data_IF_998866499930
#
_entry.id   IF_998866499930
#
_cell.length_a   1.000
_cell.length_b   1.000
_cell.length_c   1.000
_cell.angle_alpha   90.00
_cell.angle_beta   90.00
_cell.angle_gamma   90.00
#
_symmetry.space_group_name_H-M   'P 1'
#
loop_
_entity.id
_entity.type
_entity.pdbx_description
1 polymer ?
#
# COMPACT_ATOMS: atom_id res chain seq x y z
N UNK A 1 -13.94 -17.07 -30.91
CA UNK A 1 -14.22 -17.50 -29.56
C UNK A 1 -14.94 -18.69 -29.83
N UNK A 2 -15.27 -19.44 -28.67
CA UNK A 2 -16.33 -20.93 -28.65
C UNK A 2 -17.82 -20.64 -28.91
N UNK A 3 -18.82 -21.08 -30.06
CA UNK A 3 -19.58 -20.83 -30.06
C UNK A 3 -21.37 -20.83 -29.15
N UNK A 4 -20.63 -21.21 -27.75
CA UNK A 4 -20.74 -21.23 -26.28
C UNK A 4 -20.76 -20.42 -25.60
N UNK A 5 -19.78 -19.74 -25.56
CA UNK A 5 -19.90 -18.40 -25.10
C UNK A 5 -20.74 -17.05 -25.31
N UNK A 6 -21.29 -16.51 -24.30
CA UNK A 6 -21.97 -15.63 -24.87
C UNK A 6 -20.57 -14.14 -24.87
N UNK A 7 -20.82 -13.96 -26.35
CA UNK A 7 -19.94 -12.09 -25.95
C UNK A 7 -20.97 -11.66 -27.53
N UNK A 8 -20.38 -10.05 -27.23
CA UNK A 8 -20.78 -8.81 -28.10
C UNK A 8 -19.29 -8.22 -28.51
N UNK A 9 -19.83 -7.92 -29.46
CA UNK A 9 -18.41 -7.03 -29.99
C UNK A 9 -18.42 -6.19 -28.98
N UNK A 10 -16.61 -5.86 -28.99
CA UNK A 10 -16.29 -4.75 -28.45
C UNK A 10 -16.22 -3.78 -29.18
N UNK A 11 -17.05 -2.75 -28.65
CA UNK A 11 -16.84 -1.13 -28.99
C UNK A 11 -15.53 -1.05 -29.47
N UNK A 12 -15.32 0.12 -31.08
CA UNK A 12 -14.02 0.82 -30.91
C UNK A 12 -14.31 1.97 -30.41
N UNK A 13 -13.03 2.77 -30.28
CA UNK A 13 -13.02 4.37 -29.90
C UNK A 13 -13.46 5.17 -30.25
N UNK A 14 -13.62 6.20 -29.81
CA UNK A 14 -15.02 6.99 -30.18
C UNK A 14 -14.34 8.63 -29.75
N UNK A 15 -14.17 9.45 -30.86
CA UNK A 15 -13.60 10.70 -30.60
C UNK A 15 -15.06 11.58 -30.32
N UNK A 16 -15.49 11.71 -30.37
CA UNK A 16 -17.09 12.36 -29.55
C UNK A 16 -16.95 12.29 -28.19
N UNK A 17 -16.21 12.41 -27.65
CA UNK A 17 -16.17 11.67 -25.86
C UNK A 17 -16.88 13.43 -25.50
N UNK A 18 -17.16 13.57 -24.09
CA UNK A 18 -17.76 14.35 -23.27
C UNK A 18 -16.31 15.33 -22.71
N UNK A 19 -15.22 14.78 -22.77
CA UNK A 19 -14.32 15.28 -21.86
C UNK A 19 -12.82 15.69 -23.37
N UNK A 20 -13.49 16.20 -24.87
CA UNK A 20 -12.28 15.97 -25.67
C UNK A 20 -12.08 17.50 -26.33
N UNK A 21 -11.46 17.70 -26.36
CA UNK A 21 -9.83 17.06 -26.77
C UNK A 21 -9.04 16.21 -25.52
N UNK A 22 -8.53 15.30 -26.01
CA UNK A 22 -7.27 14.90 -25.20
C UNK A 22 -6.22 15.55 -24.93
N UNK A 23 -5.99 16.18 -23.78
CA UNK A 23 -4.50 16.45 -23.49
C UNK A 23 -3.56 16.27 -22.88
N UNK A 24 -3.51 15.42 -21.91
CA UNK A 24 -2.56 14.16 -21.60
C UNK A 24 -1.29 13.98 -22.43
N UNK A 25 -0.01 13.77 -21.90
CA UNK A 25 0.59 13.06 -22.51
C UNK A 25 0.60 11.85 -22.55
N UNK A 26 -0.08 10.88 -22.12
CA UNK A 26 -0.60 9.59 -21.93
C UNK A 26 -2.04 9.55 -22.39
N UNK A 27 -2.13 7.94 -23.07
CA UNK A 27 -3.20 7.43 -23.28
C UNK A 27 -3.22 6.22 -23.57
N UNK A 28 -3.79 5.35 -22.70
CA UNK A 28 -3.43 4.06 -22.30
C UNK A 28 -3.55 2.45 -23.45
N UNK A 29 -3.78 1.48 -23.11
CA UNK A 29 -4.34 0.87 -24.38
C UNK A 29 -5.90 0.65 -24.57
N UNK A 30 -6.59 0.68 -23.20
CA UNK A 30 -7.90 1.13 -23.23
C UNK A 30 -8.17 1.86 -24.56
N UNK A 31 -9.55 1.00 -25.15
CA UNK A 31 -10.39 2.22 -26.06
C UNK A 31 -10.84 3.03 -25.55
N UNK A 32 -10.61 4.52 -26.31
CA UNK A 32 -11.26 5.79 -25.75
C UNK A 32 -12.64 6.00 -25.77
N UNK A 33 -13.52 6.30 -24.58
CA UNK A 33 -15.46 6.39 -25.01
C UNK A 33 -16.18 4.96 -25.46
N UNK A 34 -15.38 3.90 -25.46
CA UNK A 34 -15.77 2.46 -26.33
C UNK A 34 -17.14 2.43 -25.52
N UNK A 35 -17.59 2.37 -24.33
CA UNK A 35 -18.20 1.98 -23.25
C UNK A 35 -19.75 3.26 -22.64
N UNK A 36 -18.81 4.49 -22.62
CA UNK A 36 -19.72 5.46 -22.27
C UNK A 36 -19.10 6.60 -23.18
N UNK A 37 -19.72 8.23 -23.32
CA UNK A 37 -19.26 8.91 -23.92
C UNK A 37 -18.86 9.93 -22.50
N UNK A 38 -18.94 10.07 -21.65
CA UNK A 38 -18.81 10.36 -20.18
C UNK A 38 -17.26 9.95 -19.72
N UNK A 39 -16.38 8.66 -19.71
CA UNK A 39 -15.32 8.38 -19.04
C UNK A 39 -14.46 7.78 -20.67
N UNK A 40 -13.45 8.32 -20.54
CA UNK A 40 -12.16 8.37 -21.59
C UNK A 40 -12.33 6.52 -21.36
N UNK A 41 -11.43 6.00 -19.98
CA UNK A 41 -11.04 4.64 -20.33
C UNK A 41 -11.77 4.12 -18.94
N UNK A 42 -13.31 3.26 -19.11
CA UNK A 42 -14.26 2.83 -18.26
C UNK A 42 -12.96 2.37 -17.51
N UNK A 43 -12.64 0.98 -17.67
CA UNK A 43 -12.29 -0.01 -16.74
C UNK A 43 -11.31 0.80 -15.71
N UNK A 44 -10.06 1.44 -16.88
CA UNK A 44 -9.36 1.83 -15.44
C UNK A 44 -9.84 2.56 -15.21
N UNK A 45 -10.61 3.49 -15.04
CA UNK A 45 -11.65 4.80 -14.12
C UNK A 45 -12.00 3.95 -13.07
N UNK A 46 -12.87 2.94 -13.43
CA UNK A 46 -13.48 2.29 -12.27
C UNK A 46 -12.41 1.00 -11.08
N UNK A 47 -11.78 0.63 -11.78
CA UNK A 47 -10.55 -0.16 -10.98
C UNK A 47 -10.44 0.54 -9.81
N UNK A 48 -9.95 2.21 -10.22
CA UNK A 48 -9.17 3.04 -9.17
C UNK A 48 -10.30 2.88 -7.92
N UNK A 49 -11.90 2.21 -7.99
CA UNK A 49 -12.77 2.37 -6.77
C UNK A 49 -12.17 1.50 -5.64
N UNK A 50 -11.51 0.71 -6.22
CA UNK A 50 -10.74 -0.74 -5.02
C UNK A 50 -9.83 0.66 -4.38
N UNK A 51 -8.87 1.49 -4.45
CA UNK A 51 -7.94 2.27 -3.80
C UNK A 51 -8.89 3.26 -3.15
N UNK A 52 -9.83 3.90 -3.64
CA UNK A 52 -10.87 4.78 -2.87
C UNK A 52 -11.63 3.88 -1.56
N UNK A 53 -11.74 2.57 -1.71
CA UNK A 53 -12.67 1.86 -1.14
C UNK A 53 -11.25 1.56 0.69
N UNK A 54 -10.32 0.61 0.06
CA UNK A 54 -9.46 1.00 0.47
C UNK A 54 -8.53 1.53 1.68
N UNK A 55 -8.74 3.20 0.81
CA UNK A 55 -8.43 4.04 1.60
C UNK A 55 -9.27 4.44 2.82
N UNK A 56 -10.73 4.65 2.56
CA UNK A 56 -11.39 4.71 3.68
C UNK A 56 -11.72 3.62 4.74
N UNK A 57 -11.28 2.26 4.67
CA UNK A 57 -11.17 1.21 5.54
C UNK A 57 -9.63 1.27 6.62
N UNK A 58 -8.66 1.83 5.78
CA UNK A 58 -7.13 2.00 6.06
C UNK A 58 -7.35 3.27 7.25
N UNK A 59 -7.85 4.26 7.26
CA UNK A 59 -8.36 5.66 7.47
C UNK A 59 -8.97 5.16 8.67
N UNK A 60 -10.32 4.65 8.31
CA UNK A 60 -11.39 4.10 9.62
C UNK A 60 -10.09 3.34 10.51
N UNK A 61 -9.36 2.37 9.89
CA UNK A 61 -8.73 1.37 10.86
C UNK A 61 -7.51 2.19 11.71
N UNK A 62 -7.07 3.05 11.05
CA UNK A 62 -5.83 3.99 11.79
C UNK A 62 -6.64 4.84 13.54
N UNK A 63 -7.76 5.35 12.77
CA UNK A 63 -8.52 5.89 13.57
C UNK A 63 -9.43 5.17 14.94
N UNK A 64 -9.71 4.27 14.59
CA UNK A 64 -10.46 3.48 15.44
C UNK A 64 -9.77 2.78 16.57
N UNK A 65 -8.37 2.38 15.93
CA UNK A 65 -7.47 1.62 16.87
C UNK A 65 -6.26 2.41 17.51
N UNK A 66 -6.28 4.05 17.46
CA UNK A 66 -5.07 4.82 17.27
C UNK A 66 -4.19 4.78 17.10
N UNK A 67 -3.78 4.42 16.00
CA UNK A 67 -2.43 4.15 15.35
C UNK A 67 -1.81 6.10 14.88
N UNK A 68 -0.23 5.81 14.92
CA UNK A 68 0.26 6.94 14.71
C UNK A 68 -0.31 7.72 13.30
N UNK A 69 -0.49 9.11 13.84
CA UNK A 69 -1.15 10.07 12.70
C UNK A 69 -0.31 9.86 11.11
N UNK A 70 0.87 10.04 11.16
CA UNK A 70 1.49 9.49 9.91
C UNK A 70 0.70 8.70 8.90
N UNK A 71 0.12 7.37 9.45
CA UNK A 71 -0.18 6.40 9.11
C UNK A 71 -1.29 6.76 8.22
N UNK A 72 -2.77 7.70 9.26
CA UNK A 72 -4.07 8.09 8.85
C UNK A 72 -3.48 8.94 7.32
N UNK A 73 -2.60 9.93 7.21
CA UNK A 73 -2.19 10.92 6.47
C UNK A 73 -1.53 10.16 5.19
N UNK A 74 -0.89 8.92 5.19
CA UNK A 74 -0.48 7.90 3.99
C UNK A 74 -1.64 7.38 3.20
N UNK A 75 -2.70 7.14 3.82
CA UNK A 75 -3.79 6.80 3.62
C UNK A 75 -5.11 7.79 2.66
N UNK A 76 -4.59 9.18 3.64
CA UNK A 76 -5.02 10.60 2.90
C UNK A 76 -4.23 10.39 1.02
N UNK A 77 -3.10 10.53 1.89
CA UNK A 77 -1.95 10.55 0.28
C UNK A 77 -2.76 9.20 -0.69
N UNK A 78 -2.81 8.29 -0.38
CA UNK A 78 -3.47 6.98 -0.95
C UNK A 78 -4.82 7.36 -1.73
N UNK A 79 -5.52 7.64 -0.78
CA UNK A 79 -7.00 8.29 -1.65
C UNK A 79 -7.14 9.46 -2.74
N UNK A 80 -6.00 10.62 -2.02
CA UNK A 80 -5.75 10.73 -3.88
C UNK A 80 -5.29 10.78 -4.78
N UNK A 81 -4.23 9.45 -4.53
CA UNK A 81 -3.97 8.80 -5.84
C UNK A 81 -5.28 7.92 -6.35
N UNK A 82 -5.84 7.12 -5.80
CA UNK A 82 -6.96 6.76 -6.19
C UNK A 82 -8.08 7.47 -6.78
N UNK A 83 -8.34 8.60 -6.74
CA UNK A 83 -9.38 9.61 -6.75
C UNK A 83 -8.79 10.69 -8.17
N UNK A 84 -7.14 11.00 -7.94
CA UNK A 84 -6.55 10.98 -9.22
C UNK A 84 -6.66 10.59 -10.29
N UNK A 85 -6.24 9.06 -9.89
CA UNK A 85 -6.01 7.98 -11.16
C UNK A 85 -7.84 7.58 -11.82
N UNK A 86 -8.54 7.71 -10.80
CA UNK A 86 -10.15 7.68 -11.67
C UNK A 86 -10.76 8.93 -11.95
N UNK A 87 -9.72 10.31 -11.96
CA UNK A 87 -10.31 11.41 -12.53
C UNK A 87 -9.28 11.70 -13.87
N UNK A 88 -8.12 10.99 -13.91
CA UNK A 88 -7.67 11.42 -15.17
C UNK A 88 -7.86 9.97 -16.07
N UNK A 89 -8.32 8.87 -15.81
CA UNK A 89 -8.89 8.02 -16.53
C UNK A 89 -10.21 8.53 -17.17
N UNK A 90 -11.50 9.31 -16.35
CA UNK A 90 -11.97 9.88 -16.72
C UNK A 90 -12.21 10.74 -18.22
N UNK A 91 -11.18 11.46 -17.88
CA UNK A 91 -11.34 12.91 -18.26
C UNK A 91 -9.57 12.95 -19.60
N UNK A 92 -8.62 12.29 -19.61
CA UNK A 92 -7.53 12.62 -19.77
C UNK A 92 -7.27 13.69 -20.17
N UNK A 93 -6.92 14.22 -19.18
CA UNK A 93 -6.34 15.62 -19.28
C UNK A 93 -5.00 16.01 -18.17
N UNK A 94 -4.39 16.62 -18.76
CA UNK A 94 -3.12 16.63 -18.30
C UNK A 94 -3.26 17.27 -17.05
N UNK A 95 -3.94 18.23 -16.61
CA UNK A 95 -3.93 18.20 -15.02
C UNK A 95 -4.44 17.40 -13.99
N UNK A 96 -5.07 16.22 -14.68
CA UNK A 96 -5.63 15.18 -13.68
C UNK A 96 -4.75 14.17 -13.75
N UNK A 97 -3.58 14.16 -14.88
CA UNK A 97 -2.42 12.93 -14.98
C UNK A 97 -1.74 13.67 -13.70
N UNK A 98 -1.10 15.31 -13.80
CA UNK A 98 -0.39 15.71 -12.79
C UNK A 98 -0.76 15.09 -11.56
N UNK A 99 -2.44 15.16 -10.79
CA UNK A 99 -2.95 14.93 -9.81
C UNK A 99 -2.84 12.88 -9.73
N UNK A 100 -3.18 12.49 -10.53
CA UNK A 100 -2.67 10.99 -10.29
C UNK A 100 -1.12 10.57 -9.90
N UNK A 101 -0.24 11.55 -10.90
CA UNK A 101 1.51 10.78 -10.99
C UNK A 101 1.81 11.34 -10.10
N UNK A 102 1.64 12.34 -9.82
CA UNK A 102 2.34 13.54 -8.79
C UNK A 102 2.15 12.38 -7.14
N UNK A 103 0.87 12.61 -6.79
CA UNK A 103 0.16 12.29 -5.77
C UNK A 103 1.30 10.76 -5.23
N UNK A 104 1.09 9.95 -5.95
CA UNK A 104 2.67 8.89 -5.77
C UNK A 104 3.96 9.06 -5.08
N UNK A 105 4.44 10.38 -5.97
CA UNK A 105 5.53 10.98 -5.23
C UNK A 105 5.36 11.38 -3.67
N UNK A 106 4.05 12.22 -3.41
CA UNK A 106 4.07 12.92 -2.79
C UNK A 106 3.51 12.05 -1.06
N UNK A 107 2.76 10.83 -1.64
CA UNK A 107 2.61 9.51 -0.70
C UNK A 107 3.60 9.11 -0.35
N UNK A 108 4.46 8.69 -1.17
CA UNK A 108 6.00 7.90 -0.92
C UNK A 108 6.88 8.96 -0.52
N UNK A 109 6.92 9.98 -0.71
CA UNK A 109 7.81 11.05 0.30
C UNK A 109 7.35 10.89 1.69
N UNK A 110 6.23 11.16 1.97
CA UNK A 110 5.99 10.93 3.31
C UNK A 110 6.00 9.80 4.14
N UNK A 111 6.34 8.61 3.36
CA UNK A 111 6.20 7.15 4.26
C UNK A 111 7.86 6.97 3.77
N UNK A 112 8.80 8.08 2.98
CA UNK A 112 10.07 7.72 3.00
C UNK A 112 10.28 8.62 4.91
N UNK A 113 9.90 9.77 4.87
CA UNK A 113 9.91 10.80 5.74
C UNK A 113 9.54 9.90 7.45
N UNK A 114 8.32 9.39 7.05
CA UNK A 114 8.26 8.76 8.25
C UNK A 114 9.19 7.30 8.78
N UNK A 115 9.67 6.44 7.86
CA UNK A 115 10.51 5.50 8.17
C UNK A 115 11.85 6.14 8.47
N UNK A 116 12.48 7.38 7.85
CA UNK A 116 13.78 7.47 8.41
C UNK A 116 13.94 8.55 9.50
N UNK A 117 12.71 9.07 9.85
CA UNK A 117 12.51 10.03 10.95
C UNK A 117 12.54 8.96 12.33
N UNK A 118 11.77 7.91 12.64
CA UNK A 118 12.05 7.03 13.57
C UNK A 118 12.97 6.80 14.23
N UNK A 119 12.87 7.66 15.81
CA UNK A 119 13.52 7.46 16.67
C UNK A 119 14.39 8.20 16.79
N UNK A 120 15.06 9.02 15.92
CA UNK A 120 15.85 10.31 15.46
C UNK A 120 15.61 11.72 16.44
N UNK A 121 16.41 12.05 17.21
CA UNK A 121 16.43 13.13 17.88
C UNK A 121 16.61 14.27 17.11
N UNK A 122 15.44 15.48 17.48
CA UNK A 122 15.89 16.82 17.05
C UNK A 122 17.57 17.11 16.53
N UNK A 123 17.52 17.86 15.42
CA UNK A 123 17.09 18.30 14.21
C UNK A 123 16.43 17.52 13.38
N UNK A 124 17.39 16.14 12.88
CA UNK A 124 17.08 15.11 12.13
C UNK A 124 15.68 14.99 11.30
N UNK A 125 14.37 14.58 12.07
CA UNK A 125 13.27 15.02 11.62
C UNK A 125 12.55 16.32 10.85
N UNK A 126 13.08 17.58 11.28
CA UNK A 126 12.80 18.37 10.22
C UNK A 126 13.57 18.95 9.38
N UNK A 127 15.00 18.42 9.17
CA UNK A 127 15.70 18.34 8.07
C UNK A 127 15.61 17.41 6.87
N UNK A 128 14.92 16.07 7.02
CA UNK A 128 14.16 15.30 6.63
C UNK A 128 12.85 15.74 6.13
N UNK A 129 12.48 16.36 6.72
CA UNK A 129 11.06 16.94 6.12
C UNK A 129 11.47 17.86 5.10
N UNK A 130 12.11 18.98 5.69
CA UNK A 130 12.77 19.87 4.46
C UNK A 130 13.14 19.02 3.34
N UNK A 131 13.92 18.21 3.38
CA UNK A 131 14.77 17.70 2.12
C UNK A 131 13.50 16.74 1.17
N UNK A 132 12.69 16.26 1.72
CA UNK A 132 11.76 15.30 1.22
C UNK A 132 10.47 16.48 0.32
N UNK A 133 10.48 17.84 1.08
CA UNK A 133 9.69 18.64 0.47
C UNK A 133 10.16 19.22 -1.06
N UNK A 134 11.98 19.84 -0.69
CA UNK A 134 12.22 20.14 -1.56
C UNK A 134 12.49 18.85 -2.42
N UNK A 135 12.51 17.75 -2.62
CA UNK A 135 12.41 16.67 -3.38
C UNK A 135 11.54 16.45 -4.21
N UNK A 136 9.94 16.73 -3.47
CA UNK A 136 9.03 16.53 -4.40
C UNK A 136 8.49 17.70 -4.87
N UNK A 137 9.17 19.11 -4.30
CA UNK A 137 8.93 20.27 -5.54
C UNK A 137 9.83 19.95 -6.66
N UNK A 138 10.76 19.38 -6.90
CA UNK A 138 12.24 19.40 -7.93
C UNK A 138 11.58 18.21 -8.35
N UNK A 139 11.18 17.41 -8.05
CA UNK A 139 10.06 16.37 -9.45
C UNK A 139 9.23 16.55 -9.77
N UNK A 140 7.95 17.37 -9.07
CA UNK A 140 7.55 18.34 -9.86
C UNK A 140 7.21 19.18 -10.84
N UNK A 141 8.62 19.98 -10.75
CA UNK A 141 8.70 21.23 -11.22
C UNK A 141 9.43 20.77 -12.62
N UNK A 142 10.65 19.83 -12.58
CA UNK A 142 11.42 19.16 -13.51
C UNK A 142 10.21 18.09 -14.21
N UNK A 143 9.11 17.49 -14.02
CA UNK A 143 8.79 16.53 -14.81
C UNK A 143 7.62 17.47 -15.03
N UNK A 144 6.93 18.58 -15.04
CA UNK A 144 5.71 19.45 -15.39
C UNK A 144 6.77 19.84 -17.00
N UNK A 145 8.30 20.40 -16.20
CA UNK A 145 8.70 20.79 -17.55
C UNK A 145 9.62 20.15 -18.21
N UNK A 146 9.77 18.92 -18.45
CA UNK A 146 9.98 18.16 -19.03
C UNK A 146 8.49 17.04 -19.84
N UNK A 147 7.50 16.85 -19.34
CA UNK A 147 6.05 16.32 -19.77
C UNK A 147 6.57 14.63 -19.95
N UNK A 148 7.33 14.01 -19.80
CA UNK A 148 8.15 12.95 -20.17
C UNK A 148 8.22 11.88 -19.27
N UNK A 149 6.40 10.66 -19.25
CA UNK A 149 5.92 10.27 -18.35
C UNK A 149 7.61 8.87 -17.91
N UNK A 150 8.71 9.03 -18.69
CA UNK A 150 9.70 7.99 -18.14
C UNK A 150 10.23 8.60 -16.45
N UNK A 151 10.52 10.04 -16.85
CA UNK A 151 10.91 10.47 -15.73
C UNK A 151 10.37 10.08 -14.34
N UNK A 152 9.18 10.13 -14.32
CA UNK A 152 8.09 10.26 -13.23
C UNK A 152 8.38 8.25 -12.80
N UNK A 153 8.08 7.71 -13.90
CA UNK A 153 8.08 6.11 -13.48
C UNK A 153 9.44 5.99 -12.96
N UNK A 154 10.64 6.36 -13.12
CA UNK A 154 12.09 5.72 -12.05
C UNK A 154 12.44 7.03 -11.54
N UNK A 155 11.55 7.84 -10.78
CA UNK A 155 11.98 8.82 -9.89
C UNK A 155 11.14 7.92 -8.73
N UNK A 156 9.79 7.61 -8.88
CA UNK A 156 8.72 6.39 -8.19
C UNK A 156 9.17 5.63 -7.95
N UNK A 157 9.97 4.38 -9.11
CA UNK A 157 10.80 3.44 -8.79
C UNK A 157 11.72 3.27 -7.94
N UNK A 158 12.69 4.20 -8.15
CA UNK A 158 13.68 4.77 -7.02
C UNK A 158 13.50 5.00 -5.42
N UNK A 159 12.13 5.97 -5.44
CA UNK A 159 11.84 5.77 -4.22
C UNK A 159 11.08 4.93 -3.66
N UNK A 160 10.24 4.46 -3.81
CA UNK A 160 9.72 3.03 -3.61
C UNK A 160 10.76 1.99 -2.84
N UNK A 161 11.31 1.74 -4.12
CA UNK A 161 12.50 0.92 -3.91
C UNK A 161 13.72 1.10 -2.32
N UNK A 162 13.82 2.60 -2.21
CA UNK A 162 14.45 2.54 -1.25
C UNK A 162 13.83 2.43 0.36
N UNK A 163 12.53 3.52 0.07
CA UNK A 163 11.44 3.25 1.24
C UNK A 163 11.16 1.80 1.75
N UNK A 164 11.14 0.72 0.82
CA UNK A 164 10.83 -0.20 1.14
C UNK A 164 11.89 -1.20 1.47
N UNK A 165 12.94 -1.14 0.85
CA UNK A 165 14.49 -1.76 1.40
C UNK A 165 14.65 -1.27 2.50
N UNK A 166 14.99 0.24 3.14
CA UNK A 166 15.12 0.69 4.34
C UNK A 166 13.89 -0.03 5.44
N UNK A 167 12.53 -0.36 5.30
CA UNK A 167 11.64 -0.81 6.01
C UNK A 167 12.17 -1.87 6.15
N UNK A 168 12.39 -3.27 5.15
CA UNK A 168 12.61 -4.54 5.25
C UNK A 168 14.26 -4.50 6.27
N UNK A 169 15.46 -3.41 5.78
CA UNK A 169 16.85 -3.60 6.45
C UNK A 169 16.02 -2.95 8.07
N UNK A 170 15.17 -2.47 8.92
CA UNK A 170 15.03 -1.85 10.08
C UNK A 170 14.30 -3.41 10.78
N UNK A 171 14.02 -4.76 9.63
CA UNK A 171 13.04 -5.20 10.15
C UNK A 171 13.60 -6.43 10.68
N UNK A 172 15.32 -6.31 9.51
CA UNK A 172 15.63 -7.40 9.73
C UNK A 172 17.13 -7.03 10.98
N UNK A 173 17.79 -5.47 11.20
CA UNK A 173 18.51 -5.48 11.67
C UNK A 173 18.28 -4.79 12.99
N UNK A 174 17.07 -4.40 13.25
CA UNK A 174 16.99 -3.85 14.45
C UNK A 174 15.60 -4.84 15.33
N UNK A 175 14.38 -5.44 14.66
CA UNK A 175 13.56 -5.88 15.36
C UNK A 175 13.95 -7.33 15.41
N UNK A 176 14.53 -8.06 14.45
CA UNK A 176 14.44 -9.43 14.57
C UNK A 176 16.21 -9.66 15.49
N UNK A 177 17.34 -9.19 15.65
CA UNK A 177 18.38 -9.71 16.49
C UNK A 177 17.84 -9.12 17.99
N UNK A 178 17.37 -7.90 18.19
CA UNK A 178 16.77 -7.33 19.34
C UNK A 178 15.52 -8.98 20.21
N UNK A 179 14.57 -9.67 19.36
CA UNK A 179 14.16 -10.37 19.64
C UNK A 179 14.61 -11.70 20.00
N UNK A 180 15.97 -12.20 19.30
CA UNK A 180 16.95 -12.99 19.23
C UNK A 180 17.76 -12.78 20.74
N UNK A 181 18.14 -11.52 20.70
CA UNK A 181 19.04 -11.22 21.79
C UNK A 181 17.65 -11.45 23.47
N UNK A 182 16.66 -11.01 23.42
CA UNK A 182 16.07 -11.30 24.55
C UNK A 182 15.33 -13.04 24.40
N UNK A 183 14.96 -13.48 23.63
CA UNK A 183 15.35 -14.96 23.83
C UNK A 183 15.93 -15.79 24.28
N UNK A 184 16.94 -15.29 24.10
CA UNK A 184 18.83 -15.85 24.69
C UNK A 184 19.19 -15.33 26.05
N UNK A 185 18.61 -14.36 26.62
CA UNK A 185 18.03 -14.06 28.07
C UNK A 185 17.51 -14.50 28.45
N UNK A 186 16.14 -14.60 27.97
CA UNK A 186 15.05 -16.01 28.64
C UNK A 186 15.35 -17.25 28.86
N UNK A 187 16.41 -17.90 27.52
CA UNK A 187 16.32 -19.23 28.18
C UNK A 187 17.75 -19.51 28.94
N UNK A 188 18.66 -18.28 29.36
CA UNK A 188 19.74 -18.37 30.22
C UNK A 188 18.83 -18.09 31.57
N UNK A 189 17.73 -17.32 32.03
CA UNK A 189 16.99 -17.21 33.15
C UNK A 189 16.26 -18.43 33.84
N UNK A 190 15.79 -19.60 32.76
CA UNK A 190 14.84 -20.35 32.72
C UNK A 190 16.38 -21.45 33.26
N UNK A 191 17.41 -21.74 32.76
CA UNK A 191 17.92 -22.83 32.89
C UNK A 191 18.73 -22.70 34.34
N UNK A 192 18.73 -21.25 35.03
CA UNK A 192 19.55 -20.82 36.14
C UNK A 192 18.22 -21.02 37.16
N UNK A 193 16.98 -21.36 37.03
CA UNK A 193 16.00 -21.81 37.98
C UNK A 193 15.39 -20.36 38.54
N UNK A 194 15.92 -19.15 38.33
CA UNK A 194 15.53 -17.64 38.79
C UNK A 194 14.00 -17.64 38.59
N UNK A 195 13.34 -18.21 37.42
CA UNK A 195 12.51 -17.86 37.38
C UNK A 195 11.48 -18.43 38.49
N UNK A 196 10.03 -18.31 39.14
CA UNK A 196 9.05 -19.01 38.88
C UNK A 196 8.02 -19.50 37.79
N UNK A 197 7.15 -20.49 37.77
CA UNK A 197 6.46 -21.27 37.25
C UNK A 197 5.42 -20.23 36.05
N UNK A 198 5.04 -19.54 36.49
CA UNK A 198 4.12 -18.20 35.90
C UNK A 198 4.85 -17.41 35.37
N UNK A 199 6.12 -16.93 35.85
CA UNK A 199 6.67 -16.17 35.01
C UNK A 199 7.65 -16.57 33.78
N UNK A 200 7.86 -17.92 34.01
CA UNK A 200 8.36 -18.63 33.09
C UNK A 200 7.51 -19.17 31.42
N UNK A 201 6.60 -19.35 31.86
CA UNK A 201 5.19 -19.46 31.01
C UNK A 201 4.81 -17.80 30.45
N UNK A 202 4.98 -17.35 30.82
CA UNK A 202 4.81 -15.77 29.82
C UNK A 202 6.17 -15.46 29.24
N UNK A 203 7.20 -15.68 29.51
CA UNK A 203 8.49 -15.81 28.57
C UNK A 203 8.56 -16.34 27.68
N UNK A 204 7.94 -17.67 27.88
CA UNK A 204 8.09 -18.64 26.61
C UNK A 204 7.06 -18.06 25.41
N UNK A 205 5.67 -17.86 26.11
CA UNK A 205 4.55 -16.95 24.99
C UNK A 205 5.32 -15.82 24.36
N UNK A 206 5.77 -15.16 25.18
CA UNK A 206 6.61 -13.82 24.25
C UNK A 206 7.40 -14.12 23.10
N UNK A 207 8.47 -15.02 23.43
CA UNK A 207 9.52 -15.64 22.48
C UNK A 207 8.46 -16.45 21.21
N UNK A 208 7.72 -16.95 21.47
CA UNK A 208 6.77 -17.77 20.07
C UNK A 208 5.86 -16.26 20.06
N UNK A 209 5.53 -15.67 20.47
CA UNK A 209 4.63 -14.85 19.37
C UNK A 209 5.85 -13.77 18.86
N UNK A 210 7.03 -13.40 19.75
CA UNK A 210 8.27 -12.72 18.45
C UNK A 210 8.26 -13.59 16.73
N UNK A 211 8.55 -15.02 17.17
CA UNK A 211 8.51 -15.52 15.90
C UNK A 211 7.50 -15.69 14.96
N UNK A 212 6.77 -15.98 15.53
CA UNK A 212 5.36 -15.44 14.81
C UNK A 212 4.88 -14.23 14.03
N UNK A 213 5.17 -13.47 15.11
CA UNK A 213 5.44 -11.93 14.10
C UNK A 213 6.85 -11.38 13.00
N UNK A 214 7.69 -12.15 13.45
CA UNK A 214 8.87 -12.17 12.27
C UNK A 214 8.07 -12.89 10.82
N UNK A 215 7.67 -14.06 11.05
CA UNK A 215 7.16 -14.66 9.91
C UNK A 215 5.84 -14.24 9.48
N UNK A 216 4.85 -14.02 10.50
CA UNK A 216 3.90 -13.01 9.59
C UNK A 216 4.47 -11.42 9.26
N UNK A 217 5.08 -10.54 9.46
CA UNK A 217 6.32 -9.70 8.23
C UNK A 217 5.96 -9.96 6.63
N UNK A 218 7.30 -10.98 7.22
CA UNK A 218 7.49 -12.03 6.11
C UNK A 218 6.67 -12.46 5.09
N UNK A 219 5.44 -12.95 5.79
CA UNK A 219 4.39 -13.71 4.58
C UNK A 219 3.68 -12.60 3.98
N UNK A 220 3.39 -10.83 4.91
CA UNK A 220 2.66 -9.60 4.21
C UNK A 220 3.94 -8.98 2.96
N UNK A 221 4.79 -9.41 3.24
CA UNK A 221 6.18 -8.71 2.41
C UNK A 221 5.87 -9.35 0.95
N UNK A 222 6.15 -10.55 1.09
CA UNK A 222 6.23 -11.39 -0.01
C UNK A 222 4.67 -11.47 -0.81
N UNK A 223 3.62 -11.50 -0.27
CA UNK A 223 2.28 -11.28 -1.17
C UNK A 223 2.13 -9.90 -1.44
N UNK A 224 2.48 -8.87 -0.68
CA UNK A 224 2.14 -7.57 -0.98
C UNK A 224 3.46 -7.26 -2.07
N UNK A 225 4.60 -7.92 -2.24
CA UNK A 225 5.35 -7.88 -3.03
C UNK A 225 5.12 -8.32 -4.64
N UNK A 226 4.53 -9.67 -4.46
CA UNK A 226 4.45 -10.61 -5.39
C UNK A 226 2.70 -9.51 -6.19
N UNK A 227 2.08 -9.30 -5.22
CA UNK A 227 0.72 -8.76 -5.61
C UNK A 227 1.00 -7.25 -6.86
N UNK A 228 1.93 -6.49 -5.97
CA UNK A 228 2.51 -5.63 -6.55
C UNK A 228 3.27 -5.18 -8.26
N UNK A 229 4.32 -6.42 -7.78
CA UNK A 229 5.32 -6.62 -9.15
C UNK A 229 4.40 -7.75 -10.16
N UNK A 230 3.50 -8.09 -9.93
CA UNK A 230 2.45 -8.92 -11.13
C UNK A 230 1.75 -7.63 -11.38
N UNK A 231 1.08 -6.92 -11.04
CA UNK A 231 0.80 -6.06 -11.37
C UNK A 231 1.37 -4.95 -12.25
N UNK A 232 2.33 -4.88 -11.95
CA UNK A 232 4.01 -3.99 -12.70
C UNK A 232 3.84 -4.72 -13.77
N UNK A 233 4.09 -6.17 -13.89
CA UNK A 233 4.43 -7.46 -15.24
C UNK A 233 3.25 -6.67 -16.27
N UNK A 234 1.80 -7.34 -15.52
CA UNK A 234 0.70 -6.83 -16.76
C UNK A 234 0.93 -5.56 -16.82
N UNK A 235 1.32 -4.46 -16.23
CA UNK A 235 1.39 -2.94 -16.68
C UNK A 235 2.18 -2.94 -17.88
N UNK A 236 3.11 -3.67 -18.36
CA UNK A 236 4.16 -3.75 -18.55
C UNK A 236 3.68 -4.29 -20.03
N UNK A 237 3.22 -5.09 -20.00
CA UNK A 237 2.94 -6.11 -21.15
C UNK A 237 1.96 -5.17 -21.88
N UNK A 238 0.62 -4.78 -21.03
CA UNK A 238 -0.14 -3.69 -21.68
C UNK A 238 0.68 -3.10 -22.49
N UNK A 239 1.23 -2.17 -22.12
CA UNK A 239 2.07 -1.09 -22.80
C UNK A 239 3.17 -1.35 -24.39
N UNK A 240 3.67 -2.82 -24.22
CA UNK A 240 4.35 -2.70 -25.18
C UNK A 240 3.51 -3.78 -26.38
N UNK A 241 2.25 -4.90 -25.81
CA UNK A 241 1.88 -5.35 -26.76
C UNK A 241 0.58 -4.81 -27.04
N UNK A 242 0.28 -3.40 -26.87
CA UNK A 242 -0.88 -3.02 -26.71
C UNK A 242 -1.91 -2.97 -27.83
N UNK A 243 -1.35 -3.07 -29.34
CA UNK A 243 -1.70 -3.43 -30.79
C UNK A 243 -2.40 -5.12 -30.67
N UNK A 244 -1.67 -5.79 -30.48
CA UNK A 244 -2.27 -7.14 -30.01
C UNK A 244 -2.86 -7.45 -28.95
N UNK A 245 -2.93 -6.92 -27.85
CA UNK A 245 -4.38 -6.62 -26.77
C UNK A 245 -5.22 -6.68 -27.59
N UNK A 246 -5.34 -5.07 -28.00
CA UNK A 246 -6.39 -4.67 -28.32
C UNK A 246 -7.62 -5.37 -29.91
N UNK A 247 -6.29 -6.26 -30.54
CA UNK A 247 -6.78 -7.09 -31.61
C UNK A 247 -7.96 -8.57 -30.98
N UNK A 248 -6.62 -9.10 -29.80
CA UNK A 248 -7.47 -9.71 -29.37
C UNK A 248 -8.72 -9.39 -28.34
N UNK A 249 -9.16 -8.30 -27.89
CA UNK A 249 -9.92 -8.22 -26.93
C UNK A 249 -11.22 -7.43 -28.01
N UNK A 250 -11.36 -7.09 -29.42
CA UNK A 250 -12.10 -7.24 -30.33
C UNK A 250 -12.73 -8.69 -31.07
N UNK A 251 -11.33 -9.84 -31.14
CA UNK A 251 -12.24 -11.01 -31.50
C UNK A 251 -12.67 -11.61 -29.78
N UNK A 252 -12.50 -10.89 -29.00
CA UNK A 252 -12.90 -12.10 -27.90
C UNK A 252 -14.46 -11.42 -27.21
N UNK A 253 -14.33 -10.19 -27.43
CA UNK A 253 -15.86 -9.23 -27.06
C UNK A 253 -16.16 -9.45 -25.77
N UNK A 254 -17.55 -8.07 -25.58
CA UNK A 254 -17.42 -8.46 -24.04
C UNK A 254 -18.21 -9.28 -23.66
N UNK A 255 -18.04 -9.38 -22.26
CA UNK A 255 -17.72 -8.78 -21.42
C UNK A 255 -16.24 -9.53 -20.97
N UNK A 256 -15.82 -10.57 -21.96
CA UNK A 256 -14.26 -11.24 -21.81
C UNK A 256 -13.13 -10.41 -21.96
N UNK A 257 -13.25 -9.19 -23.08
CA UNK A 257 -12.04 -8.64 -23.39
C UNK A 257 -12.07 -7.65 -22.56
N UNK A 258 -12.33 -7.47 -21.14
CA UNK A 258 -12.39 -6.84 -20.01
C UNK A 258 -11.26 -7.23 -19.10
N UNK A 259 -11.14 -8.73 -19.41
CA UNK A 259 -9.83 -9.44 -18.58
C UNK A 259 -8.58 -9.30 -19.07
N UNK A 260 -8.58 -7.94 -20.07
CA UNK A 260 -7.31 -8.22 -20.92
C UNK A 260 -7.12 -6.56 -21.25
N UNK A 261 -7.66 -5.67 -19.83
CA UNK A 261 -7.22 -4.57 -19.46
C UNK A 261 -6.08 -4.70 -18.47
N UNK A 262 -5.19 -4.58 -19.20
CA UNK A 262 -3.62 -4.78 -18.39
C UNK A 262 -3.44 -3.91 -17.67
N UNK A 263 -3.95 -2.49 -18.08
CA UNK A 263 -3.65 -1.51 -16.90
C UNK A 263 -4.74 -1.09 -15.91
N UNK A 264 -6.09 -1.75 -15.73
CA UNK A 264 -6.75 -1.99 -14.99
C UNK A 264 -6.55 -3.04 -14.05
N UNK A 265 -6.33 -4.25 -14.55
CA UNK A 265 -5.54 -5.13 -13.23
C UNK A 265 -4.26 -4.35 -12.30
N UNK A 266 -3.55 -3.66 -13.11
CA UNK A 266 -2.28 -2.52 -12.74
C UNK A 266 -2.73 -2.19 -11.30
N UNK A 267 -4.29 -1.34 -11.70
CA UNK A 267 -4.90 -0.75 -10.02
C UNK A 267 -4.90 -1.56 -9.56
N UNK A 268 -5.93 -2.51 -9.63
CA UNK A 268 -6.27 -3.59 -8.86
C UNK A 268 -5.22 -3.90 -7.89
N UNK A 269 -3.75 -4.52 -8.30
CA UNK A 269 -3.03 -5.61 -8.03
C UNK A 269 -2.13 -4.50 -7.17
N UNK A 270 -1.49 -2.83 -7.35
CA UNK A 270 -0.55 -1.97 -6.93
C UNK A 270 -1.60 -1.70 -5.63
N UNK A 271 -2.58 -1.09 -6.07
CA UNK A 271 -3.36 -0.34 -5.00
C UNK A 271 -3.47 -1.34 -3.72
N UNK A 272 -3.33 -2.49 -3.83
CA UNK A 272 -4.08 -3.91 -2.79
C UNK A 272 -1.91 -4.04 -2.13
N UNK A 273 -1.17 -4.12 -3.09
CA UNK A 273 0.23 -4.38 -2.48
C UNK A 273 0.48 -3.47 -1.85
N UNK A 274 0.40 -1.76 -2.38
CA UNK A 274 0.51 -0.50 -1.52
C UNK A 274 -0.47 -0.44 -0.32
N UNK A 275 -1.80 -0.96 -0.02
CA UNK A 275 -2.22 -1.08 1.15
C UNK A 275 -1.43 -1.80 2.30
N UNK A 276 -1.44 -3.13 1.69
CA UNK A 276 -0.49 -4.36 2.23
C UNK A 276 0.43 -3.40 2.91
N UNK A 277 1.49 -2.97 2.17
CA UNK A 277 2.68 -2.34 2.63
C UNK A 277 2.24 -1.17 3.94
N UNK A 278 1.33 -0.41 3.83
CA UNK A 278 0.86 0.38 4.60
C UNK A 278 0.51 -0.26 6.16
N UNK A 279 -0.22 -1.12 5.95
CA UNK A 279 -0.74 -2.09 7.00
C UNK A 279 0.46 -2.64 7.98
N UNK A 280 1.41 -3.07 6.85
CA UNK A 280 2.71 -4.04 6.89
C UNK A 280 3.58 -2.66 7.78
N UNK A 281 3.89 -1.48 7.85
CA UNK A 281 4.52 -0.47 8.06
C UNK A 281 3.80 -0.39 9.59
N UNK A 282 2.57 -0.08 9.92
CA UNK A 282 1.64 -0.30 10.80
C UNK A 282 2.49 -0.89 11.95
N UNK A 283 1.97 -2.16 11.58
CA UNK A 283 2.63 -3.40 12.10
C UNK A 283 4.09 -3.40 12.73
N UNK A 284 4.80 -2.77 12.10
CA UNK A 284 6.95 -2.70 12.17
C UNK A 284 6.61 -1.66 13.16
N UNK A 285 6.14 -0.33 12.73
CA UNK A 285 5.90 0.67 13.85
C UNK A 285 5.28 0.52 15.31
N UNK A 286 4.48 -0.46 15.43
CA UNK A 286 3.99 -0.51 17.08
C UNK A 286 5.02 -1.97 17.44
N UNK A 287 5.52 -3.11 17.24
CA UNK A 287 6.80 -3.47 17.07
C UNK A 287 7.76 -2.84 17.48
N UNK A 288 8.20 -2.40 16.68
CA UNK A 288 9.42 -1.36 17.39
C UNK A 288 9.30 -0.08 18.73
N UNK A 289 8.36 -0.09 18.68
CA UNK A 289 7.84 0.95 19.99
C UNK A 289 7.39 -0.16 20.93
N UNK A 290 7.68 -1.50 20.87
CA UNK A 290 7.10 -2.63 21.86
C UNK A 290 6.11 -2.74 22.46
N UNK A 291 4.79 -2.44 21.69
CA UNK A 291 3.60 -2.40 21.58
C UNK A 291 3.09 -3.48 20.86
N UNK A 292 3.93 -4.14 20.52
CA UNK A 292 2.88 -5.78 19.89
C UNK A 292 1.88 -6.49 20.82
N UNK A 293 2.22 -6.07 22.16
CA UNK A 293 1.01 -6.65 23.20
C UNK A 293 -0.37 -6.14 23.54
N UNK A 294 -0.34 -5.10 22.50
CA UNK A 294 -1.64 -4.22 22.57
C UNK A 294 -2.14 -4.02 21.25
N UNK A 295 -1.65 -5.07 20.19
CA UNK A 295 -2.00 -4.80 18.63
C UNK A 295 -1.66 -6.34 18.44
N UNK A 296 -2.48 -6.80 17.41
CA UNK A 296 -2.31 -7.91 16.59
C UNK A 296 -2.83 -7.98 15.32
N UNK A 297 -2.22 -8.54 14.36
CA UNK A 297 -2.45 -8.40 12.76
C UNK A 297 -3.59 -9.44 12.69
N UNK A 298 -4.82 -8.77 11.89
CA UNK A 298 -5.78 -9.65 11.88
C UNK A 298 -6.15 -9.98 10.41
N UNK A 299 -5.77 -11.24 9.60
CA UNK A 299 -5.74 -11.36 8.26
C UNK A 299 -5.95 -13.19 8.10
N UNK A 300 -7.11 -13.43 8.16
CA UNK A 300 -7.89 -15.12 8.08
C UNK A 300 -8.00 -15.50 7.13
N UNK A 301 -7.50 -15.26 5.76
CA UNK A 301 -7.07 -15.47 4.74
C UNK A 301 -6.29 -14.85 4.06
N UNK A 302 -5.29 -15.15 3.05
CA UNK A 302 -4.73 -14.62 2.03
C UNK A 302 -5.48 -13.94 0.67
N UNK A 303 -6.35 -14.55 0.90
CA UNK A 303 -7.13 -14.60 -0.45
C UNK A 303 -8.29 -13.89 -0.29
N UNK A 304 -8.91 -14.31 0.37
CA UNK A 304 -10.65 -14.00 1.03
C UNK A 304 -10.08 -12.50 1.84
N UNK A 305 -9.47 -12.00 2.72
CA UNK A 305 -9.68 -11.02 3.61
C UNK A 305 -8.33 -10.12 3.16
N UNK A 306 -8.83 -9.05 3.44
CA UNK A 306 -7.70 -7.65 3.68
C UNK A 306 -7.23 -7.68 5.13
N UNK A 307 -5.43 -7.44 5.32
CA UNK A 307 -5.14 -7.28 6.56
C UNK A 307 -5.25 -6.18 7.22
N UNK A 308 -5.31 -6.32 8.48
CA UNK A 308 -5.68 -4.94 9.31
C UNK A 308 -5.04 -5.08 10.47
N UNK A 309 -4.34 -3.78 11.34
CA UNK A 309 -3.99 -3.99 12.33
C UNK A 309 -4.87 -3.67 13.44
N UNK A 310 -5.48 -4.18 14.81
CA UNK A 310 -6.55 -3.99 15.62
C UNK A 310 -5.84 -3.83 16.85
N UNK A 311 -6.47 -3.29 17.56
CA UNK A 311 -5.67 -2.83 19.47
C UNK A 311 -6.59 -4.48 20.03
N UNK A 312 -6.08 -4.93 20.75
CA UNK A 312 -6.87 -5.95 21.25
C UNK A 312 -7.88 -5.67 22.66
N UNK A 313 -8.74 -5.92 22.54
CA UNK A 313 -9.36 -6.31 23.86
C UNK A 313 -8.92 -6.01 25.08
N UNK A 314 -8.20 -4.99 25.80
CA UNK A 314 -8.08 -5.19 27.39
C UNK A 314 -9.33 -6.10 28.04
N UNK A 315 -8.47 -6.96 28.71
CA UNK A 315 -8.73 -7.96 29.46
C UNK A 315 -9.50 -7.00 30.89
N UNK A 316 -10.65 -6.62 31.10
CA UNK A 316 -11.18 -5.87 32.13
C UNK A 316 -11.33 -6.91 33.18
N UNK A 317 -9.28 -6.81 34.13
CA UNK A 317 -9.73 -6.98 35.37
C UNK A 317 -10.27 -6.06 36.36
N UNK A 318 -11.21 -7.13 36.87
CA UNK A 318 -11.96 -6.29 37.77
C UNK A 318 -10.97 -6.87 38.98
N UNK A 319 -10.36 -5.76 39.64
CA UNK A 319 -10.37 -5.83 41.15
C UNK A 319 -9.47 -4.57 41.79
N UNK A 320 -9.94 -3.35 41.86
CA UNK A 320 -9.23 -2.32 42.29
C UNK A 320 -9.17 -2.82 43.69
N UNK A 321 -7.83 -3.45 44.32
CA UNK A 321 -7.79 -3.46 45.54
C UNK A 321 -7.61 -2.39 46.16
N UNK A 322 -8.44 -1.29 46.56
CA UNK A 322 -8.16 -0.26 47.19
C UNK A 322 -8.19 -0.57 48.83
N UNK A 323 -6.78 -0.19 49.16
CA UNK A 323 -6.07 -0.80 50.31
C UNK A 323 -6.74 0.74 51.07
N UNK A 324 -7.58 0.60 52.01
CA UNK A 324 -8.18 1.93 52.93
C UNK A 324 -6.26 1.74 53.49
N UNK A 325 -5.58 2.66 53.74
CA UNK A 325 -4.87 3.36 55.02
C UNK A 325 -5.48 4.20 56.01
N UNK A 326 -5.51 2.87 57.08
CA UNK A 326 -6.49 3.90 58.32
C UNK A 326 -4.90 5.00 59.22
N UNK A 327 -5.22 5.03 59.40
CA UNK A 327 -4.39 6.91 60.04
C UNK A 327 -5.56 7.16 60.83
#
# INVERSE_FOLDING_TARGET
MPSWLPSVAYPPARDDGYWAPITSTLDWCEENYYATRYSAEIVNTLTNLLFIVLAFKGMYNCYANGHDKIFFLTFVGYLIVGSGSFAFHTTLKYPMQLVDELSMIYTTCLMFWATFEHKRANPIPLLLGIFTALLAIFITGYYHYLQDPTFHQNAYAILTALVLTRSMYIMEVELRPYYRKRRAVNAKAQDNDITGTESSAELKRKDERDVIIVRQMWTMIGVGLSVFLGGFGIWNLDNIYCSQVRQWRHEIGLPWGILLEGHGWWHIMTGTGAYFYIVWGIWLRHCLNGRQDEYELVWPSLFTSIPSIVRRPQAMNGSNGHVKKTS
#
